data_IF_422269458710
#
_entry.id   IF_422269458710
#
_cell.length_a   1.000
_cell.length_b   1.000
_cell.length_c   1.000
_cell.angle_alpha   90.00
_cell.angle_beta   90.00
_cell.angle_gamma   90.00
#
_symmetry.space_group_name_H-M   'P 1'
#
loop_
_entity.id
_entity.type
_entity.pdbx_description
1 polymer ?
#
# COMPACT_ATOMS: atom_id res chain seq x y z
N UNK A 1 -20.78 1.55 -21.11
CA UNK A 1 -19.65 1.07 -20.64
C UNK A 1 -19.39 1.00 -18.86
N UNK A 2 -19.98 -0.37 -18.70
CA UNK A 2 -20.35 -0.43 -17.34
C UNK A 2 -19.25 -1.15 -16.59
N UNK A 3 -18.51 -0.64 -15.17
CA UNK A 3 -17.87 -1.44 -15.04
C UNK A 3 -18.15 -1.99 -14.22
N UNK A 4 -17.57 -3.34 -13.85
CA UNK A 4 -18.11 -4.36 -13.68
C UNK A 4 -17.39 -4.28 -12.22
N UNK A 5 -18.21 -4.44 -10.96
CA UNK A 5 -17.73 -4.40 -9.23
C UNK A 5 -17.00 -5.93 -9.03
N UNK A 6 -15.64 -5.58 -8.74
CA UNK A 6 -14.80 -6.51 -8.36
C UNK A 6 -15.40 -7.08 -7.42
N UNK A 7 -16.17 -8.16 -7.12
CA UNK A 7 -16.90 -8.86 -6.21
C UNK A 7 -16.22 -10.70 -6.48
N UNK A 8 -14.97 -10.24 -5.70
CA UNK A 8 -14.30 -11.46 -5.10
C UNK A 8 -15.45 -11.97 -3.91
N UNK A 9 -16.35 -13.02 -4.78
CA UNK A 9 -17.28 -13.58 -3.76
C UNK A 9 -16.01 -14.99 -2.59
N UNK A 10 -15.57 -14.45 -2.10
CA UNK A 10 -15.57 -15.55 -0.50
C UNK A 10 -16.68 -15.87 0.01
N UNK A 11 -17.32 -16.69 -0.54
CA UNK A 11 -18.51 -17.71 -0.26
C UNK A 11 -18.19 -18.80 1.01
N UNK A 12 -18.42 -18.46 2.42
CA UNK A 12 -18.26 -19.78 3.31
C UNK A 12 -18.75 -18.78 4.70
N UNK A 13 -19.87 -18.85 4.84
CA UNK A 13 -19.85 -18.65 6.56
C UNK A 13 -19.09 -19.17 7.50
N UNK A 14 -18.48 -18.53 8.08
CA UNK A 14 -17.50 -19.33 9.44
C UNK A 14 -17.14 -18.22 10.78
N UNK A 15 -18.71 -19.32 11.40
CA UNK A 15 -18.72 -19.14 12.69
C UNK A 15 -17.64 -19.34 13.57
N UNK A 16 -16.90 -18.04 14.33
CA UNK A 16 -15.95 -18.51 15.38
C UNK A 16 -14.98 -17.62 15.00
N UNK A 17 -14.89 -16.35 14.33
CA UNK A 17 -13.22 -15.51 14.55
C UNK A 17 -12.64 -15.62 16.08
N UNK A 18 -11.76 -16.32 16.07
CA UNK A 18 -11.07 -16.23 17.32
C UNK A 18 -10.47 -14.98 16.70
N UNK A 19 -10.19 -14.20 18.06
CA UNK A 19 -9.54 -12.94 17.96
C UNK A 19 -8.28 -13.00 18.38
N UNK A 20 -7.45 -13.25 16.67
CA UNK A 20 -6.12 -13.76 16.27
C UNK A 20 -4.57 -12.51 16.34
N UNK A 21 -5.49 -11.43 17.13
CA UNK A 21 -4.86 -9.78 16.30
C UNK A 21 -4.73 -9.78 14.89
N UNK A 22 -4.14 -9.25 14.77
CA UNK A 22 -3.40 -8.70 13.01
C UNK A 22 -3.23 -10.03 12.00
N UNK A 23 -4.12 -10.68 12.59
CA UNK A 23 -4.51 -11.79 11.26
C UNK A 23 -5.97 -11.30 10.29
N UNK A 24 -5.81 -11.60 9.31
CA UNK A 24 -6.91 -11.52 7.92
C UNK A 24 -7.14 -9.74 7.86
N UNK A 25 -5.60 -9.46 7.01
CA UNK A 25 -5.76 -8.18 6.52
C UNK A 25 -6.87 -7.90 5.91
N UNK A 26 -7.89 -8.59 4.73
CA UNK A 26 -8.97 -8.40 4.07
C UNK A 26 -9.67 -7.73 5.04
N UNK A 27 -10.31 -8.10 6.42
CA UNK A 27 -11.19 -8.06 7.43
C UNK A 27 -10.97 -6.70 7.50
N UNK A 28 -9.42 -6.44 8.49
CA UNK A 28 -8.92 -5.45 8.91
C UNK A 28 -9.06 -4.23 8.13
N UNK A 29 -8.95 -4.39 6.67
CA UNK A 29 -9.10 -2.67 6.23
C UNK A 29 -9.86 -2.45 5.82
N UNK A 30 -11.56 -3.29 6.11
CA UNK A 30 -13.12 -2.65 6.42
C UNK A 30 -13.05 -2.23 7.43
N UNK A 31 -12.71 -2.91 8.44
CA UNK A 31 -12.51 -1.93 10.03
C UNK A 31 -11.91 -0.91 9.92
N UNK A 32 -11.02 -0.65 9.40
CA UNK A 32 -10.12 0.12 9.40
C UNK A 32 -10.54 1.50 8.02
N UNK A 33 -11.13 0.65 7.22
CA UNK A 33 -12.46 1.97 6.51
C UNK A 33 -13.09 2.37 7.28
N UNK A 34 -14.01 1.86 8.18
CA UNK A 34 -15.14 2.18 8.72
C UNK A 34 -14.94 3.15 9.85
N UNK A 35 -13.42 2.74 10.45
CA UNK A 35 -12.87 3.64 11.49
C UNK A 35 -12.55 5.26 10.72
N UNK A 36 -11.73 5.47 9.82
CA UNK A 36 -10.90 6.22 9.48
C UNK A 36 -12.19 7.62 8.42
N UNK A 37 -12.99 6.22 7.71
CA UNK A 37 -14.24 7.72 7.29
C UNK A 37 -13.99 8.64 6.48
N UNK A 38 -12.71 8.17 4.99
CA UNK A 38 -12.13 9.68 4.65
C UNK A 38 -13.64 10.02 3.64
N UNK A 39 -13.54 11.38 3.22
CA UNK A 39 -14.63 11.90 2.52
C UNK A 39 -14.47 11.28 0.93
N UNK A 40 -15.76 10.58 0.48
CA UNK A 40 -15.77 10.01 -0.29
C UNK A 40 -15.41 11.16 -1.58
N UNK A 41 -14.36 10.18 -2.37
CA UNK A 41 -14.42 8.99 -3.22
C UNK A 41 -13.52 7.96 -2.13
N UNK A 42 -12.73 8.59 -1.08
CA UNK A 42 -11.23 7.77 -0.77
C UNK A 42 -11.80 6.99 0.03
N UNK A 43 -10.44 5.51 -0.19
CA UNK A 43 -10.63 4.76 1.08
C UNK A 43 -9.41 4.44 1.06
N UNK A 44 -8.67 3.77 2.20
CA UNK A 44 -7.39 3.38 2.91
C UNK A 44 -6.25 2.68 2.16
N UNK A 45 -6.89 2.18 0.77
CA UNK A 45 -6.20 1.90 -0.07
C UNK A 45 -5.31 2.75 -0.70
N UNK A 46 -6.20 4.07 -1.07
CA UNK A 46 -5.57 4.94 -1.43
C UNK A 46 -4.35 5.36 -0.89
N UNK A 47 -4.49 5.75 -0.12
CA UNK A 47 -3.11 6.51 0.77
C UNK A 47 -1.48 5.49 0.34
N UNK A 48 -1.98 4.07 0.33
CA UNK A 48 -0.97 3.20 -0.41
C UNK A 48 -0.64 4.04 -2.13
N UNK A 49 -1.55 3.64 -2.43
CA UNK A 49 -1.58 4.21 -4.22
C UNK A 49 -1.15 5.63 -4.26
N UNK A 50 -1.38 6.31 -3.61
CA UNK A 50 -0.80 7.82 -3.32
C UNK A 50 0.84 7.49 -2.76
N UNK A 51 0.95 7.00 -2.06
CA UNK A 51 2.49 7.24 -1.70
C UNK A 51 3.21 6.30 -2.72
N UNK A 52 2.77 5.21 -3.26
CA UNK A 52 3.83 4.77 -4.45
C UNK A 52 3.60 5.64 -5.81
N UNK A 53 2.77 6.42 -6.31
CA UNK A 53 2.76 7.31 -7.67
C UNK A 53 4.07 8.40 -6.94
N UNK A 54 3.68 9.28 -5.83
CA UNK A 54 4.46 9.86 -5.33
C UNK A 54 5.73 10.29 -5.22
N UNK A 55 6.12 8.60 -4.56
CA UNK A 55 7.38 8.20 -4.63
C UNK A 55 7.99 7.83 -5.55
N UNK A 56 7.32 7.65 -6.39
CA UNK A 56 7.73 7.32 -8.15
C UNK A 56 8.50 8.44 -9.27
N UNK A 57 6.68 9.52 -9.22
CA UNK A 57 7.15 10.78 -9.91
C UNK A 57 7.72 12.06 -9.48
N UNK A 58 7.14 12.15 -8.16
CA UNK A 58 7.75 13.48 -7.36
C UNK A 58 9.16 13.21 -6.50
N UNK A 59 9.60 12.00 -6.78
CA UNK A 59 11.15 11.97 -5.66
C UNK A 59 12.12 10.78 -6.68
N UNK A 60 11.46 10.58 -7.83
CA UNK A 60 12.57 10.10 -8.72
C UNK A 60 13.25 8.85 -8.25
N UNK A 61 12.05 8.37 -7.52
CA UNK A 61 13.00 6.64 -7.10
C UNK A 61 12.01 5.13 -8.14
N UNK A 62 13.74 5.01 -8.27
CA UNK A 62 13.31 3.54 -9.27
C UNK A 62 12.32 2.98 -8.95
N UNK A 63 11.32 2.15 -10.17
CA UNK A 63 10.04 1.49 -9.78
C UNK A 63 10.54 0.44 -9.03
N UNK A 64 11.54 -0.48 -9.52
CA UNK A 64 11.91 -1.59 -8.46
C UNK A 64 12.28 -1.58 -6.92
N UNK A 65 12.81 0.05 -6.44
CA UNK A 65 12.95 0.23 -5.07
C UNK A 65 11.63 0.77 -4.94
N UNK A 66 10.57 1.55 -5.60
CA UNK A 66 9.36 1.52 -5.19
C UNK A 66 7.98 0.59 -5.12
N UNK A 67 8.43 -0.48 -6.00
CA UNK A 67 7.79 -1.55 -5.43
C UNK A 67 8.12 -2.59 -4.16
N UNK A 68 9.38 -2.65 -4.03
CA UNK A 68 10.40 -3.16 -2.85
C UNK A 68 10.02 -2.77 -1.50
N UNK A 69 9.82 -1.32 -1.71
CA UNK A 69 9.30 -0.65 -0.30
C UNK A 69 7.49 -0.68 0.16
N UNK A 70 7.14 -1.06 -0.87
CA UNK A 70 5.97 -1.72 -0.92
C UNK A 70 5.60 -3.45 -0.63
N UNK A 71 6.60 -3.78 -0.97
CA UNK A 71 6.89 -5.07 -0.05
C UNK A 71 5.81 -6.05 -1.21
N UNK A 72 5.97 -5.61 -2.83
CA UNK A 72 5.48 -6.34 -4.36
C UNK A 72 7.04 -7.50 -4.13
N UNK A 73 6.22 -8.50 -4.76
CA UNK A 73 7.17 -9.74 -5.47
C UNK A 73 7.59 -8.92 -6.66
N UNK A 74 8.90 -9.68 -6.79
CA UNK A 74 9.55 -9.10 -8.03
C UNK A 74 8.83 -10.03 -9.22
N UNK A 75 8.60 -9.24 -10.40
CA UNK A 75 8.21 -10.13 -11.68
C UNK A 75 9.76 -10.98 -12.33
N UNK A 76 8.63 -11.85 -13.06
CA UNK A 76 9.65 -12.55 -14.03
C UNK A 76 11.03 -12.68 -13.90
N UNK A 77 12.37 -12.47 -14.81
CA UNK A 77 13.57 -12.81 -13.81
C UNK A 77 14.22 -12.31 -13.20
N UNK A 78 13.50 -11.33 -12.98
CA UNK A 78 14.01 -10.49 -11.77
C UNK A 78 13.97 -11.55 -10.29
N UNK A 79 13.04 -12.22 -10.65
CA UNK A 79 13.18 -12.92 -9.20
C UNK A 79 14.38 -13.94 -8.98
N UNK A 80 14.80 -14.19 -10.34
CA UNK A 80 16.04 -15.14 -10.32
C UNK A 80 17.38 -14.94 -9.76
N UNK A 81 17.48 -13.27 -10.94
CA UNK A 81 18.52 -12.91 -10.68
C UNK A 81 18.73 -11.49 -10.06
N UNK A 82 17.80 -10.61 -9.80
CA UNK A 82 17.78 -9.48 -8.75
C UNK A 82 17.28 -10.04 -7.03
N UNK A 83 18.56 -10.21 -6.83
CA UNK A 83 18.18 -10.46 -4.66
C UNK A 83 18.34 -9.21 -4.12
N UNK A 84 18.98 -8.06 -4.54
CA UNK A 84 18.99 -6.73 -3.87
C UNK A 84 17.70 -6.16 -3.03
N UNK A 85 18.25 -6.17 -1.81
CA UNK A 85 17.12 -5.54 -1.08
C UNK A 85 16.73 -4.33 -1.22
N UNK A 86 17.95 -3.63 -1.94
CA UNK A 86 17.32 -1.76 -1.75
C UNK A 86 17.97 -1.59 -0.62
N UNK A 87 18.40 -1.67 0.30
CA UNK A 87 17.85 -1.13 2.12
C UNK A 87 18.46 0.30 1.85
N UNK A 88 19.40 0.80 1.55
CA UNK A 88 20.00 2.35 1.21
C UNK A 88 18.92 3.19 0.71
N UNK A 89 18.57 2.94 -0.64
CA UNK A 89 17.44 3.28 -1.23
C UNK A 89 16.24 3.56 -1.07
N UNK A 90 15.42 2.17 -0.23
CA UNK A 90 14.53 2.45 0.50
C UNK A 90 14.77 3.71 1.85
N UNK A 91 15.85 3.28 2.52
CA UNK A 91 15.89 4.60 3.41
C UNK A 91 15.73 5.97 3.23
N UNK A 92 16.21 6.06 1.85
CA UNK A 92 16.75 7.56 1.10
C UNK A 92 15.10 8.19 0.88
N UNK A 93 14.55 6.90 -0.05
CA UNK A 93 13.03 7.48 -0.55
C UNK A 93 12.53 7.70 0.75
N UNK A 94 11.91 6.95 1.43
CA UNK A 94 11.21 6.80 2.71
C UNK A 94 11.52 8.20 3.60
N UNK A 95 13.23 8.22 3.64
CA UNK A 95 13.06 9.91 4.46
C UNK A 95 12.82 10.93 3.77
N UNK A 96 12.98 11.40 1.90
CA UNK A 96 12.33 12.40 1.03
C UNK A 96 11.15 12.21 1.28
N UNK A 97 10.01 10.86 1.59
CA UNK A 97 8.54 11.08 1.48
C UNK A 97 7.93 11.83 3.14
N UNK A 98 8.65 11.07 3.93
CA UNK A 98 8.90 11.96 5.46
C UNK A 98 8.74 13.78 5.39
N UNK A 99 10.47 13.67 5.10
CA UNK A 99 10.02 15.31 4.50
C UNK A 99 8.95 16.04 3.64
N UNK A 100 9.05 15.25 2.14
CA UNK A 100 7.69 15.69 1.76
C UNK A 100 6.24 16.14 2.67
N UNK A 101 5.95 14.67 3.35
CA UNK A 101 4.47 14.60 4.24
C UNK A 101 4.81 15.88 5.30
N UNK A 102 5.49 15.80 6.12
CA UNK A 102 5.90 16.65 7.23
C UNK A 102 5.69 18.33 6.33
N UNK A 103 6.11 18.59 5.43
CA UNK A 103 5.78 19.81 4.05
C UNK A 103 4.29 20.59 4.17
N UNK A 104 3.54 18.71 3.77
CA UNK A 104 2.22 18.94 3.46
C UNK A 104 1.59 19.24 5.46
N UNK A 105 1.24 18.84 5.88
CA UNK A 105 1.02 18.14 7.00
C UNK A 105 1.05 19.96 8.26
N UNK A 106 3.06 20.63 7.81
CA UNK A 106 2.83 21.57 8.76
C UNK A 106 2.12 22.95 8.26
N UNK A 107 1.57 22.73 6.50
CA UNK A 107 1.38 24.04 6.02
C UNK A 107 -0.30 23.70 5.98
N UNK A 108 -0.71 23.09 6.58
CA UNK A 108 -2.28 22.60 6.74
C UNK A 108 -2.77 23.15 8.48
#
# INVERSE_FOLDING_TARGET
>A
MADTPCSASYGGEREGIADTGFANYTHLKEKLDEIVKFNEPWIFRDLRRTGKTRVSEDLDVMGEVSESILNHSKKDMDRVYNNANYLRQKLAALTAWEQHLMRIVEQG
#
